data_IF_650054159246
#
_entry.id   IF_650054159246
#
_cell.length_a   1.000
_cell.length_b   1.000
_cell.length_c   1.000
_cell.angle_alpha   90.00
_cell.angle_beta   90.00
_cell.angle_gamma   90.00
#
_symmetry.space_group_name_H-M   'P 1'
#
loop_
_entity.id
_entity.type
_entity.pdbx_description
1 polymer ?
#
# COMPACT_ATOMS: atom_id res chain seq x y z
N UNK A 1 62.56 -47.75 -1.52
CA UNK A 1 61.32 -47.03 -2.00
C UNK A 1 60.35 -47.18 -1.01
N UNK A 2 60.86 -48.08 0.51
CA UNK A 2 59.73 -48.43 1.33
C UNK A 2 60.30 -46.68 2.46
N UNK A 3 61.20 -46.82 2.78
CA UNK A 3 61.66 -45.79 3.72
C UNK A 3 61.22 -44.07 3.07
N UNK A 4 61.21 -44.35 1.80
CA UNK A 4 60.80 -42.68 0.98
C UNK A 4 59.31 -42.25 1.65
N UNK A 5 58.36 -43.51 1.20
CA UNK A 5 57.15 -43.29 1.42
C UNK A 5 56.76 -43.39 2.85
N UNK A 6 56.97 -44.17 3.76
CA UNK A 6 57.55 -43.65 5.42
C UNK A 6 57.93 -41.87 5.97
N UNK A 7 58.57 -41.96 5.22
CA UNK A 7 59.12 -39.90 5.41
C UNK A 7 58.01 -39.61 5.26
N UNK A 8 57.37 -39.58 3.34
CA UNK A 8 56.75 -38.93 3.22
C UNK A 8 55.08 -39.35 4.23
N UNK A 9 54.71 -40.29 4.71
CA UNK A 9 53.60 -40.18 5.43
C UNK A 9 54.00 -39.64 7.23
N UNK A 10 55.13 -39.64 7.12
CA UNK A 10 54.93 -39.12 8.54
C UNK A 10 54.84 -37.34 8.60
N UNK A 11 55.32 -36.70 7.11
CA UNK A 11 55.05 -35.67 6.87
C UNK A 11 53.88 -35.21 6.42
N UNK A 12 52.64 -36.16 5.94
CA UNK A 12 51.51 -35.71 5.60
C UNK A 12 51.24 -35.89 7.28
N UNK A 13 51.31 -36.76 8.34
CA UNK A 13 50.69 -36.88 9.36
C UNK A 13 51.06 -35.48 10.23
N UNK A 14 51.94 -35.10 10.24
CA UNK A 14 52.39 -34.07 10.87
C UNK A 14 51.32 -32.90 10.58
N UNK A 15 51.18 -32.91 9.16
CA UNK A 15 50.54 -31.66 8.45
C UNK A 15 49.12 -31.88 8.54
N UNK A 16 48.66 -33.36 8.38
CA UNK A 16 47.03 -33.14 9.15
C UNK A 16 46.94 -32.77 10.67
N UNK A 17 47.84 -33.25 11.44
CA UNK A 17 47.77 -32.94 12.85
C UNK A 17 47.78 -31.62 12.78
N UNK A 18 48.25 -30.53 12.21
CA UNK A 18 48.19 -29.42 12.21
C UNK A 18 46.75 -29.12 11.59
N UNK A 19 46.71 -28.76 10.29
CA UNK A 19 45.67 -28.93 9.83
C UNK A 19 44.15 -28.94 11.11
N UNK A 20 44.32 -30.43 11.69
CA UNK A 20 43.01 -30.60 12.61
C UNK A 20 43.52 -29.38 13.93
N UNK A 21 44.12 -28.73 14.06
CA UNK A 21 44.54 -28.07 15.25
C UNK A 21 44.23 -26.34 15.06
N UNK A 22 44.30 -26.45 13.42
CA UNK A 22 43.66 -25.02 12.42
C UNK A 22 41.99 -25.24 12.61
N UNK A 23 41.67 -26.07 12.45
CA UNK A 23 39.83 -26.40 12.58
C UNK A 23 39.25 -26.68 13.83
N UNK A 24 39.55 -26.81 15.02
CA UNK A 24 39.30 -26.87 16.09
C UNK A 24 39.72 -25.52 16.96
N UNK A 25 40.86 -24.53 16.29
CA UNK A 25 41.27 -23.22 16.69
C UNK A 25 39.84 -22.62 15.98
N UNK A 26 39.76 -22.50 14.77
CA UNK A 26 38.62 -21.86 14.23
C UNK A 26 37.15 -22.34 14.19
N UNK A 27 36.50 -23.32 14.98
CA UNK A 27 35.47 -23.79 15.35
C UNK A 27 35.81 -23.10 17.08
N UNK A 28 36.70 -23.36 17.39
CA UNK A 28 36.37 -22.21 19.06
C UNK A 28 35.94 -20.35 18.60
N UNK A 29 36.38 -20.31 17.70
CA UNK A 29 36.48 -18.53 17.40
C UNK A 29 34.62 -18.65 16.84
N UNK A 30 34.82 -19.91 16.03
CA UNK A 30 33.31 -19.64 15.41
C UNK A 30 32.49 -19.82 16.63
N UNK A 31 32.16 -20.63 17.83
CA UNK A 31 31.97 -21.01 18.75
C UNK A 31 31.85 -19.83 20.06
N UNK A 32 32.70 -19.01 20.11
CA UNK A 32 33.01 -17.83 20.58
C UNK A 32 32.20 -16.91 19.70
N UNK A 33 32.31 -16.47 18.88
CA UNK A 33 31.72 -15.61 17.82
C UNK A 33 30.10 -15.71 18.27
N UNK A 34 29.53 -16.82 17.85
CA UNK A 34 28.25 -17.56 17.94
C UNK A 34 27.54 -17.53 19.46
N UNK A 35 28.62 -17.92 20.21
CA UNK A 35 28.11 -18.02 21.55
C UNK A 35 28.51 -16.84 22.32
N UNK A 36 29.10 -15.96 21.96
CA UNK A 36 28.81 -14.50 22.62
C UNK A 36 27.71 -13.44 22.26
N UNK A 37 26.63 -13.87 21.21
CA UNK A 37 25.25 -13.46 21.37
C UNK A 37 24.23 -13.47 22.69
N UNK A 38 25.04 -12.34 23.46
CA UNK A 38 24.11 -12.20 25.16
C UNK A 38 22.67 -13.03 24.54
N UNK A 39 22.07 -13.26 25.50
CA UNK A 39 20.76 -13.59 25.14
C UNK A 39 19.65 -12.29 24.82
N UNK A 40 20.24 -11.82 24.95
CA UNK A 40 19.57 -9.99 25.02
C UNK A 40 19.59 -9.72 23.72
N UNK A 41 21.13 -9.43 23.20
CA UNK A 41 21.31 -9.48 21.64
C UNK A 41 20.79 -10.60 20.65
N UNK A 42 20.36 -11.42 20.75
CA UNK A 42 19.86 -12.53 19.86
C UNK A 42 18.09 -12.01 20.54
N UNK A 43 17.75 -11.70 21.14
CA UNK A 43 16.14 -10.77 21.32
C UNK A 43 16.08 -9.68 20.38
N UNK A 44 16.92 -8.73 20.74
CA UNK A 44 17.25 -7.51 20.16
C UNK A 44 17.07 -7.41 18.35
N UNK A 45 18.38 -8.52 18.07
CA UNK A 45 17.81 -9.25 16.69
C UNK A 45 16.48 -9.29 15.74
N UNK A 46 16.18 -10.73 16.81
CA UNK A 46 15.09 -10.97 16.59
C UNK A 46 13.57 -9.89 16.84
N UNK A 47 13.36 -9.37 17.23
CA UNK A 47 12.82 -8.09 17.74
C UNK A 47 12.58 -6.90 16.56
N UNK A 48 13.53 -6.62 16.11
CA UNK A 48 14.07 -5.84 14.81
C UNK A 48 13.66 -6.14 13.56
N UNK A 49 13.71 -7.12 13.29
CA UNK A 49 13.85 -8.08 12.35
C UNK A 49 12.39 -8.29 11.79
N UNK A 50 11.55 -8.70 13.05
CA UNK A 50 10.01 -8.50 13.54
C UNK A 50 8.80 -7.10 13.06
N UNK A 51 9.71 -5.78 13.49
CA UNK A 51 9.53 -4.70 13.28
C UNK A 51 9.61 -4.35 11.99
N UNK A 52 10.91 -4.43 11.70
CA UNK A 52 11.07 -4.62 10.30
C UNK A 52 9.85 -4.78 9.07
N UNK A 53 9.40 -6.14 9.44
CA UNK A 53 9.01 -6.72 8.32
C UNK A 53 7.14 -6.32 8.84
N UNK A 54 6.97 -5.85 9.59
CA UNK A 54 5.68 -5.00 10.41
C UNK A 54 5.94 -4.06 9.74
N UNK A 55 6.66 -2.94 9.52
CA UNK A 55 6.99 -1.99 8.68
C UNK A 55 6.79 -1.88 6.76
N UNK A 56 7.38 -2.65 6.60
CA UNK A 56 6.99 -3.26 4.99
C UNK A 56 5.47 -3.46 4.85
N UNK A 57 4.97 -3.92 5.31
CA UNK A 57 3.68 -4.43 5.31
C UNK A 57 2.30 -3.09 5.78
N UNK A 58 2.84 -1.99 6.71
CA UNK A 58 2.01 -1.00 6.96
C UNK A 58 2.29 0.25 5.52
N UNK A 59 3.72 -0.28 5.15
CA UNK A 59 4.09 1.14 3.35
C UNK A 59 3.13 0.39 2.54
N UNK A 60 3.15 -1.14 2.49
CA UNK A 60 2.39 -1.35 1.42
C UNK A 60 0.79 -0.89 1.64
N UNK A 61 0.62 -0.93 2.60
CA UNK A 61 -0.81 -0.46 3.08
C UNK A 61 -0.83 1.30 2.61
N UNK A 62 0.02 2.02 3.24
CA UNK A 62 -0.22 2.80 2.80
C UNK A 62 -0.19 3.56 1.22
N UNK A 63 0.26 2.74 0.82
CA UNK A 63 0.89 3.16 -1.06
C UNK A 63 -0.77 2.46 -1.62
N UNK A 64 -1.76 1.27 -1.08
CA UNK A 64 -3.14 1.16 -1.21
C UNK A 64 -4.08 2.42 -0.95
N UNK A 65 -3.61 2.95 0.20
CA UNK A 65 -4.76 3.90 0.65
C UNK A 65 -3.99 5.04 -0.18
N UNK A 66 -2.93 4.99 -0.36
CA UNK A 66 -2.37 6.38 -1.97
C UNK A 66 -2.97 6.26 -3.02
N UNK A 67 -2.91 5.00 -3.27
CA UNK A 67 -3.94 4.90 -4.88
C UNK A 67 -5.49 5.11 -4.82
N UNK A 68 -5.80 4.32 -3.45
CA UNK A 68 -7.47 4.57 -3.60
C UNK A 68 -7.96 5.65 -3.67
N UNK A 69 -7.07 6.59 -2.74
CA UNK A 69 -7.02 8.23 -2.84
C UNK A 69 -7.04 8.53 -4.30
N UNK A 70 -6.15 8.40 -4.71
CA UNK A 70 -5.91 8.92 -6.44
C UNK A 70 -7.24 8.82 -7.01
N UNK A 71 -7.93 7.08 -7.14
CA UNK A 71 -9.00 6.80 -7.57
C UNK A 71 -10.21 7.52 -7.42
N UNK A 72 -10.20 7.71 -6.13
CA UNK A 72 -11.47 8.35 -5.38
C UNK A 72 -11.43 10.02 -6.17
N UNK A 73 -9.91 10.73 -6.41
CA UNK A 73 -9.88 11.83 -6.87
C UNK A 73 -10.43 12.00 -8.40
N UNK A 74 -10.01 10.72 -9.10
CA UNK A 74 -10.60 10.78 -10.31
C UNK A 74 -11.62 10.53 -10.22
N UNK A 75 -12.86 9.84 -9.72
CA UNK A 75 -13.87 9.36 -9.73
C UNK A 75 -14.66 10.87 -9.91
N UNK A 76 -14.21 11.80 -8.36
CA UNK A 76 -14.49 13.37 -7.94
C UNK A 76 -14.78 14.37 -9.52
N UNK A 77 -13.84 14.17 -10.23
CA UNK A 77 -13.42 15.01 -11.63
C UNK A 77 -14.03 14.63 -12.80
N UNK A 78 -14.06 13.16 -12.66
CA UNK A 78 -15.34 12.63 -14.11
C UNK A 78 -16.34 12.85 -13.22
N UNK A 79 -17.16 12.62 -12.15
CA UNK A 79 -18.84 13.00 -11.86
C UNK A 79 -18.90 14.47 -11.69
N UNK A 80 -17.81 15.27 -11.50
CA UNK A 80 -17.93 16.77 -11.99
C UNK A 80 -18.10 17.24 -13.27
N UNK A 81 -17.19 16.66 -14.26
CA UNK A 81 -17.31 16.75 -15.72
C UNK A 81 -18.97 16.37 -16.25
N UNK A 82 -19.35 15.23 -16.05
CA UNK A 82 -20.46 14.27 -16.01
C UNK A 82 -21.69 15.27 -15.55
N UNK A 83 -21.41 15.79 -14.49
CA UNK A 83 -23.13 17.12 -13.64
C UNK A 83 -22.39 18.50 -15.10
N UNK A 84 -21.57 18.90 -15.02
CA UNK A 84 -21.34 20.18 -15.95
C UNK A 84 -21.75 20.15 -16.90
N UNK A 85 -21.88 19.15 -17.80
CA UNK A 85 -22.05 18.26 -19.49
C UNK A 85 -23.81 18.08 -18.93
N UNK A 86 -24.13 17.44 -18.27
CA UNK A 86 -26.06 17.94 -18.06
C UNK A 86 -26.51 18.74 -17.55
N UNK A 87 -25.77 19.52 -16.56
CA UNK A 87 -25.99 20.92 -16.53
C UNK A 87 -25.79 22.08 -18.10
N UNK A 88 -25.31 22.11 -18.83
CA UNK A 88 -25.23 22.70 -19.93
C UNK A 88 -26.16 22.16 -20.66
N UNK A 89 -26.68 21.56 -20.65
CA UNK A 89 -28.06 20.69 -21.20
C UNK A 89 -28.95 21.57 -21.03
N UNK A 90 -29.77 22.60 -20.36
CA UNK A 90 -30.54 23.09 -19.73
C UNK A 90 -31.11 24.13 -20.75
N UNK A 91 -29.85 25.44 -21.40
CA UNK A 91 -29.58 25.95 -22.31
C UNK A 91 -29.23 25.70 -23.74
N UNK A 92 -28.96 24.35 -24.04
CA UNK A 92 -28.49 23.75 -25.50
C UNK A 92 -29.68 23.56 -26.37
N UNK A 93 -29.63 24.23 -27.40
CA UNK A 93 -30.80 24.05 -27.88
C UNK A 93 -30.58 23.10 -29.46
N UNK A 94 -29.44 23.09 -29.89
CA UNK A 94 -28.80 22.13 -30.90
C UNK A 94 -28.76 20.35 -30.32
N UNK A 95 -29.85 19.64 -31.10
CA UNK A 95 -30.21 18.15 -30.58
C UNK A 95 -28.91 17.66 -30.85
N UNK A 96 -28.34 17.82 -31.71
CA UNK A 96 -26.97 17.21 -32.20
C UNK A 96 -25.93 17.10 -30.70
N UNK A 97 -25.43 18.71 -30.26
CA UNK A 97 -25.14 18.84 -29.41
C UNK A 97 -25.24 18.61 -27.84
N UNK A 98 -26.63 18.15 -27.98
CA UNK A 98 -27.74 17.87 -26.61
C UNK A 98 -27.25 16.15 -26.23
N UNK A 99 -27.36 15.94 -27.49
CA UNK A 99 -27.29 14.22 -27.99
C UNK A 99 -25.41 13.99 -27.33
N UNK A 100 -24.68 14.48 -27.81
CA UNK A 100 -23.44 14.36 -27.76
C UNK A 100 -23.09 14.43 -25.77
N UNK A 101 -23.24 15.57 -25.83
CA UNK A 101 -23.22 16.01 -23.96
C UNK A 101 -24.22 15.09 -23.55
N UNK A 102 -24.93 14.11 -23.46
CA UNK A 102 -25.69 13.53 -22.81
C UNK A 102 -24.78 11.92 -22.70
N UNK A 103 -24.38 11.97 -24.08
CA UNK A 103 -23.49 10.82 -24.00
C UNK A 103 -21.74 10.95 -23.31
N UNK A 104 -21.54 11.91 -23.39
CA UNK A 104 -20.54 12.27 -22.44
C UNK A 104 -20.88 12.29 -21.05
N UNK A 105 -21.64 12.35 -20.64
CA UNK A 105 -22.72 12.75 -19.64
C UNK A 105 -22.26 11.19 -18.71
N UNK A 106 -22.99 10.58 -19.76
CA UNK A 106 -23.17 8.49 -19.59
C UNK A 106 -21.63 8.27 -19.50
N UNK A 107 -20.62 8.43 -19.99
CA UNK A 107 -19.87 8.12 -20.18
C UNK A 107 -18.81 8.50 -18.72
N UNK A 108 -18.54 9.61 -18.56
CA UNK A 108 -18.32 10.27 -17.34
C UNK A 108 -18.16 10.03 -16.25
N UNK A 109 -19.63 9.59 -16.24
CA UNK A 109 -20.60 9.19 -15.18
C UNK A 109 -20.29 7.46 -14.72
N UNK A 110 -20.01 6.71 -15.71
CA UNK A 110 -19.50 5.65 -15.79
C UNK A 110 -18.45 5.15 -15.60
N UNK A 111 -17.23 5.87 -15.83
CA UNK A 111 -15.80 5.94 -15.44
C UNK A 111 -15.56 6.48 -14.19
N UNK A 112 -16.38 7.30 -13.21
CA UNK A 112 -16.43 7.60 -11.98
C UNK A 112 -16.88 6.65 -10.95
N UNK A 113 -17.95 6.08 -11.54
CA UNK A 113 -18.75 4.60 -10.63
C UNK A 113 -17.22 3.58 -10.42
N UNK A 114 -16.57 3.64 -11.99
CA UNK A 114 -15.64 2.53 -11.98
C UNK A 114 -14.38 2.97 -10.90
N UNK A 115 -14.03 4.12 -11.00
CA UNK A 115 -13.23 4.89 -9.98
C UNK A 115 -13.48 4.13 -8.70
N UNK A 116 -14.65 4.72 -8.40
CA UNK A 116 -14.84 4.68 -7.00
C UNK A 116 -14.60 2.83 -6.83
N UNK A 117 -15.19 1.93 -7.54
CA UNK A 117 -15.07 0.26 -7.14
C UNK A 117 -13.67 0.07 -7.52
N UNK A 118 -12.75 0.51 -8.14
CA UNK A 118 -11.14 0.74 -8.39
C UNK A 118 -10.32 1.27 -6.74
N UNK A 119 -10.69 1.90 -6.18
CA UNK A 119 -10.55 2.12 -4.49
C UNK A 119 -10.84 1.39 -3.76
N UNK A 120 -12.35 0.75 -4.04
CA UNK A 120 -13.01 -0.51 -2.88
C UNK A 120 -11.77 -1.74 -3.21
N UNK A 121 -11.51 -1.64 -4.24
CA UNK A 121 -10.47 -3.14 -4.70
C UNK A 121 -9.25 -2.46 -3.88
N UNK A 122 -8.79 -2.05 -4.16
CA UNK A 122 -7.18 -1.25 -3.14
C UNK A 122 -7.35 -1.42 -1.85
N UNK A 123 -8.52 -1.49 -1.16
CA UNK A 123 -8.63 -1.23 0.53
C UNK A 123 -9.72 -2.54 0.48
N UNK A 124 -9.68 -4.06 0.55
CA UNK A 124 -10.81 -4.86 0.77
C UNK A 124 -10.87 -4.96 2.39
N UNK A 125 -11.63 -4.66 2.60
CA UNK A 125 -13.01 -4.88 4.13
C UNK A 125 -12.84 -3.51 4.75
N UNK A 126 -11.99 -2.50 4.16
CA UNK A 126 -13.03 -1.42 4.47
C UNK A 126 -13.95 -0.81 3.64
N UNK A 127 -15.11 -0.36 4.92
CA UNK A 127 -15.97 0.32 4.40
C UNK A 127 -15.65 1.95 3.84
N UNK A 128 -16.36 2.20 2.90
CA UNK A 128 -16.48 3.53 2.36
C UNK A 128 -17.56 4.20 3.00
N UNK A 129 -17.05 5.29 3.94
CA UNK A 129 -18.53 5.96 4.67
C UNK A 129 -19.51 7.41 3.26
N UNK A 130 -18.92 7.43 2.26
CA UNK A 130 -19.29 7.84 1.16
C UNK A 130 -19.10 7.08 -0.08
N UNK A 131 -20.40 7.08 -1.66
CA UNK A 131 -20.02 6.35 -2.42
C UNK A 131 -20.36 5.04 -2.23
N UNK A 132 -21.05 4.45 -1.14
CA UNK A 132 -21.35 3.46 -0.77
C UNK A 132 -21.53 2.51 -2.13
N UNK A 133 -21.60 0.51 -2.52
CA UNK A 133 -21.39 -0.08 -3.54
C UNK A 133 -22.78 0.46 -3.93
N UNK A 134 -24.06 0.45 -3.03
CA UNK A 134 -25.41 0.88 -3.23
C UNK A 134 -25.62 2.09 -4.17
N UNK A 135 -24.88 3.26 -3.51
CA UNK A 135 -25.12 4.19 -3.99
C UNK A 135 -23.95 4.37 -5.34
N UNK A 136 -23.36 3.67 -5.98
CA UNK A 136 -22.37 2.91 -7.20
C UNK A 136 -23.60 2.53 -7.67
N UNK A 137 -24.36 1.67 -7.33
CA UNK A 137 -24.85 0.93 -8.33
C UNK A 137 -25.87 1.66 -8.47
N UNK A 138 -26.82 2.33 -7.89
CA UNK A 138 -28.30 3.29 -8.07
C UNK A 138 -27.41 4.11 -8.96
N UNK A 139 -26.33 4.92 -8.64
CA UNK A 139 -25.67 5.39 -10.19
C UNK A 139 -25.91 4.93 -11.49
N UNK A 140 -25.43 3.77 -11.38
CA UNK A 140 -25.11 2.95 -12.78
C UNK A 140 -26.88 2.43 -13.38
N UNK A 141 -27.73 2.74 -12.43
CA UNK A 141 -29.09 2.55 -12.96
C UNK A 141 -29.79 3.50 -13.46
N UNK A 142 -29.34 4.60 -13.08
CA UNK A 142 -29.51 6.27 -13.11
C UNK A 142 -29.47 5.87 -15.20
N UNK A 143 -28.15 6.13 -15.11
CA UNK A 143 -27.23 6.87 -16.34
C UNK A 143 -28.06 5.51 -17.68
N UNK A 144 -28.54 4.53 -17.30
CA UNK A 144 -29.22 3.60 -18.07
C UNK A 144 -30.36 4.35 -18.66
N UNK A 145 -30.95 4.75 -18.03
CA UNK A 145 -31.95 6.09 -18.20
C UNK A 145 -31.78 7.11 -19.24
N UNK A 146 -30.89 7.23 -19.32
CA UNK A 146 -30.37 8.86 -19.52
C UNK A 146 -31.00 9.23 -20.56
N UNK A 147 -31.24 9.32 -21.91
CA UNK A 147 -31.71 9.33 -22.90
C UNK A 147 -33.59 9.63 -22.50
N UNK A 148 -34.06 8.45 -21.73
CA UNK A 148 -35.49 9.16 -21.03
C UNK A 148 -35.56 10.01 -20.24
N UNK A 149 -34.66 10.35 -19.33
CA UNK A 149 -34.31 11.76 -18.58
C UNK A 149 -34.17 13.03 -19.07
N UNK A 150 -33.46 12.92 -20.70
CA UNK A 150 -33.25 13.90 -21.43
C UNK A 150 -34.39 14.36 -21.93
N UNK A 151 -35.26 13.70 -21.99
CA UNK A 151 -36.96 13.61 -22.73
C UNK A 151 -37.73 14.45 -22.15
N UNK A 152 -37.76 14.08 -20.48
CA UNK A 152 -38.81 14.22 -19.78
C UNK A 152 -38.42 15.65 -18.87
N UNK A 153 -38.70 16.94 -18.71
CA UNK A 153 -38.38 17.38 -17.98
C UNK A 153 -38.03 17.32 -15.90
N UNK A 154 -39.18 16.67 -15.34
CA UNK A 154 -38.90 16.52 -14.61
C UNK A 154 -37.83 15.58 -14.01
N UNK A 155 -37.82 14.67 -14.90
CA UNK A 155 -36.74 13.32 -15.03
C UNK A 155 -35.43 14.10 -15.04
N UNK A 156 -35.12 14.54 -16.14
CA UNK A 156 -33.64 15.49 -16.14
C UNK A 156 -33.39 16.18 -14.64
N UNK A 157 -34.46 16.96 -14.34
CA UNK A 157 -34.06 17.80 -12.79
C UNK A 157 -33.65 16.66 -11.96
N UNK A 158 -34.46 15.42 -12.25
CA UNK A 158 -33.88 14.55 -10.89
C UNK A 158 -32.44 14.24 -11.24
N UNK A 159 -32.59 13.87 -12.05
CA UNK A 159 -30.88 13.12 -12.87
C UNK A 159 -30.11 13.82 -12.64
N UNK A 160 -30.21 15.36 -12.87
CA UNK A 160 -29.02 16.50 -12.58
C UNK A 160 -28.80 16.45 -11.05
N UNK A 161 -29.68 16.54 -9.78
CA UNK A 161 -29.25 16.31 -8.50
C UNK A 161 -29.26 15.37 -8.02
N UNK A 162 -29.11 14.22 -8.46
CA UNK A 162 -28.14 12.94 -8.38
C UNK A 162 -26.96 12.88 -8.79
N UNK A 163 -26.32 13.53 -9.85
CA UNK A 163 -25.42 13.77 -10.43
C UNK A 163 -24.69 14.90 -9.30
N UNK A 164 -25.02 15.72 -8.80
CA UNK A 164 -24.28 16.59 -8.55
C UNK A 164 -24.18 15.84 -7.02
N UNK A 165 -25.45 15.13 -6.11
CA UNK A 165 -25.13 14.80 -5.01
C UNK A 165 -24.19 13.53 -5.18
N UNK A 166 -23.82 12.78 -6.19
CA UNK A 166 -23.02 11.97 -6.21
C UNK A 166 -21.43 12.50 -6.76
N UNK A 167 -21.60 13.67 -7.09
CA UNK A 167 -20.21 14.83 -7.72
C UNK A 167 -19.55 14.93 -5.48
N UNK A 168 -20.69 15.18 -4.70
CA UNK A 168 -20.61 16.27 -3.82
C UNK A 168 -20.06 14.79 -2.61
N UNK A 169 -20.63 13.49 -3.13
CA UNK A 169 -19.88 12.36 -1.95
C UNK A 169 -18.77 12.00 -2.73
N UNK A 170 -18.58 11.76 -3.67
CA UNK A 170 -17.25 11.37 -4.25
C UNK A 170 -15.96 12.54 -3.68
N UNK A 171 -16.36 13.65 -3.66
CA UNK A 171 -14.97 14.51 -3.26
C UNK A 171 -15.14 14.31 -1.52
N UNK A 172 -16.53 14.16 -0.82
CA UNK A 172 -16.34 13.81 0.16
C UNK A 172 -15.67 12.14 0.86
N UNK A 173 -15.03 11.76 -0.26
CA UNK A 173 -14.86 10.54 -0.53
C UNK A 173 -13.21 10.34 -0.45
N UNK A 174 -13.07 11.33 -0.99
CA UNK A 174 -11.66 11.79 -1.52
C UNK A 174 -11.05 12.60 -0.37
N UNK A 175 -11.40 13.58 0.51
CA UNK A 175 -11.68 14.02 1.97
C UNK A 175 -11.36 13.18 3.00
N UNK A 176 -12.40 11.95 3.07
CA UNK A 176 -11.98 11.11 3.93
C UNK A 176 -10.48 10.19 4.43
N UNK A 177 -11.01 9.27 2.71
CA UNK A 177 -9.55 8.77 2.14
C UNK A 177 -8.43 9.80 2.48
N UNK A 178 -8.19 10.78 1.71
CA UNK A 178 -6.68 11.84 2.52
C UNK A 178 -6.57 11.64 3.95
N UNK A 179 -7.86 12.60 4.77
CA UNK A 179 -7.14 12.38 5.79
C UNK A 179 -6.65 11.10 6.89
N UNK A 180 -7.80 9.99 6.46
CA UNK A 180 -7.16 8.54 7.11
C UNK A 180 -5.83 8.04 6.56
N UNK A 181 -5.32 8.50 5.57
CA UNK A 181 -4.10 8.36 5.09
C UNK A 181 -3.06 9.33 5.81
N UNK A 182 -3.05 10.67 6.17
CA UNK A 182 -2.12 11.67 6.46
C UNK A 182 -2.20 11.17 8.30
N UNK A 183 -3.40 11.54 8.49
CA UNK A 183 -3.63 11.24 10.04
C UNK A 183 -3.62 9.83 10.90
N UNK A 184 -3.70 9.43 10.17
CA UNK A 184 -3.67 7.94 10.82
C UNK A 184 -2.44 6.72 10.04
N UNK A 185 -3.13 6.16 9.02
CA UNK A 185 -1.73 5.26 8.65
C UNK A 185 0.02 5.80 8.10
N UNK A 186 -0.56 7.15 8.07
CA UNK A 186 0.93 7.99 7.79
C UNK A 186 1.87 7.71 8.97
N UNK A 187 0.99 8.42 10.23
CA UNK A 187 1.58 8.40 11.90
C UNK A 187 1.82 7.08 11.64
N UNK A 188 1.31 5.97 11.61
CA UNK A 188 1.69 4.82 12.09
C UNK A 188 2.86 3.93 11.72
N UNK A 189 3.02 4.34 10.51
CA UNK A 189 4.37 4.10 9.73
C UNK A 189 5.15 5.27 10.56
N UNK A 190 5.31 6.31 10.75
CA UNK A 190 6.16 7.01 11.15
C UNK A 190 6.55 5.98 12.77
N UNK A 191 5.47 6.29 13.48
CA UNK A 191 5.72 5.52 14.59
C UNK A 191 6.57 4.43 14.78
N UNK A 192 6.35 3.27 13.72
CA UNK A 192 7.43 1.78 13.59
C UNK A 192 8.48 2.53 13.16
N UNK A 193 8.54 3.56 12.18
CA UNK A 193 10.41 3.77 11.74
C UNK A 193 11.04 4.69 13.03
N UNK A 194 10.33 5.40 13.95
CA UNK A 194 11.11 5.68 14.90
C UNK A 194 11.20 4.14 16.15
N UNK A 195 10.03 3.58 16.30
CA UNK A 195 10.51 1.92 16.83
C UNK A 195 11.54 1.53 16.35
N UNK A 196 12.43 1.77 15.09
CA UNK A 196 12.89 0.36 14.84
C UNK A 196 14.37 1.28 14.83
N UNK A 197 14.52 2.56 14.63
CA UNK A 197 15.54 3.45 15.07
C UNK A 197 15.97 3.26 16.41
N UNK A 198 15.36 3.44 17.77
CA UNK A 198 15.52 2.92 18.93
C UNK A 198 16.10 1.61 19.36
N UNK A 199 15.38 0.28 18.77
CA UNK A 199 15.94 -0.97 18.40
C UNK A 199 17.23 -0.99 18.14
N UNK A 200 17.57 -0.25 17.01
CA UNK A 200 19.02 -0.64 15.98
C UNK A 200 19.65 0.67 16.99
N UNK A 201 19.72 1.28 17.53
CA UNK A 201 20.42 1.78 18.40
C UNK A 201 20.92 1.39 19.30
N UNK A 202 19.95 0.79 20.58
CA UNK A 202 19.80 -0.37 21.46
C UNK A 202 20.80 -1.49 21.00
N UNK A 203 20.50 -1.96 20.02
CA UNK A 203 21.82 -3.50 19.46
C UNK A 203 22.55 -2.80 18.86
N UNK A 204 23.14 -1.72 18.75
CA UNK A 204 24.60 -1.58 18.55
C UNK A 204 25.27 -0.87 19.58
N UNK A 205 24.45 -0.38 20.47
CA UNK A 205 25.07 -0.19 22.09
C UNK A 205 25.75 -1.48 22.57
N UNK A 206 24.96 -2.69 22.70
CA UNK A 206 24.96 -3.91 23.20
C UNK A 206 25.71 -4.21 22.50
N UNK A 207 26.18 -4.48 20.89
CA UNK A 207 27.57 -5.06 20.64
C UNK A 207 28.48 -3.63 20.37
N UNK A 208 28.43 -2.73 20.83
CA UNK A 208 29.97 -2.00 21.43
C UNK A 208 30.44 -2.38 23.03
N UNK A 209 29.09 -2.33 23.52
CA UNK A 209 29.07 -3.02 25.05
C UNK A 209 30.10 -4.64 25.31
N UNK A 210 29.60 -5.76 24.42
CA UNK A 210 30.28 -6.86 24.48
C UNK A 210 31.61 -7.03 23.90
N UNK A 211 32.20 -6.11 22.80
CA UNK A 211 33.26 -6.00 22.34
C UNK A 211 33.98 -5.54 23.09
N UNK A 212 33.98 -4.99 24.30
CA UNK A 212 34.70 -4.20 25.29
C UNK A 212 35.21 -4.52 26.77
N UNK A 213 34.30 -5.94 26.63
CA UNK A 213 34.61 -6.77 27.83
C UNK A 213 35.40 -8.02 27.32
#
# INVERSE_FOLDING_TARGET
MRARSEEEISKLSVRVQHLQKLYESQELIIKNLAGSKSSNTGQLERELDRVRSYRDTLVSGELSWKDATLFAQDSADYSRTAYKSWHSLRTEEDESIRFRQALKTRDSMHQAALCVRMAQTMLPGVQFPYCTSREVYAILQVIEYLFTDLQVSERFGHALEVYKSFNKRATALTQWLKQTTDETIHKDVEEVDERINDLANTLSQERTMNRVR
#
